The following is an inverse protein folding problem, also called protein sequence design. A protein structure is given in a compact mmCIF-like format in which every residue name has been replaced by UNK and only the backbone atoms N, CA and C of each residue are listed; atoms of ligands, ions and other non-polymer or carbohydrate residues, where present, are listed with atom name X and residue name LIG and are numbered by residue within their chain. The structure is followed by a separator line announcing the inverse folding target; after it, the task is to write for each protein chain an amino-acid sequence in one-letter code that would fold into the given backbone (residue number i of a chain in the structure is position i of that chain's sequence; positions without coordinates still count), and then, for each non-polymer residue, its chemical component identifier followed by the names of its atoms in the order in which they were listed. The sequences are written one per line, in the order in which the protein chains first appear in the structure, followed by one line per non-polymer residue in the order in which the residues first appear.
data_IF_334402612225
#
_entry.id   IF_334402612225
#
_cell.length_a   1.000
_cell.length_b   1.000
_cell.length_c   1.000
_cell.angle_alpha   90.00
_cell.angle_beta   90.00
_cell.angle_gamma   90.00
#
_symmetry.space_group_name_H-M   'P 1'
#
loop_
_entity.id
_entity.type
_entity.pdbx_description
1 polymer ?
#
# COMPACT_ATOMS: atom_id res chain seq x y z
N UNK A 1 7.74 -14.55 -24.71
CA UNK A 1 6.54 -13.99 -23.72
C UNK A 1 7.58 -13.36 -23.22
N UNK A 2 9.04 -13.08 -24.12
CA UNK A 2 10.20 -11.68 -23.35
C UNK A 2 9.17 -10.22 -23.88
N UNK A 3 8.54 -10.07 -24.33
CA UNK A 3 8.19 -8.79 -24.45
C UNK A 3 7.00 -8.26 -23.81
N UNK A 4 5.94 -9.57 -23.24
CA UNK A 4 5.08 -9.09 -22.27
C UNK A 4 5.58 -9.16 -20.86
N UNK A 5 6.71 -9.74 -20.85
CA UNK A 5 7.35 -9.47 -19.05
C UNK A 5 7.98 -7.91 -19.35
N UNK A 6 9.00 -7.96 -20.37
CA UNK A 6 9.34 -6.43 -20.45
C UNK A 6 8.54 -5.43 -20.55
N UNK A 7 7.28 -5.08 -20.94
CA UNK A 7 5.88 -4.44 -20.52
C UNK A 7 5.67 -4.41 -19.11
N UNK A 8 5.51 -5.73 -18.97
CA UNK A 8 5.17 -5.61 -17.37
C UNK A 8 6.08 -4.56 -15.88
N UNK A 9 7.51 -5.00 -16.76
CA UNK A 9 8.53 -4.07 -15.86
C UNK A 9 8.32 -3.06 -15.86
N UNK A 10 8.22 -1.64 -17.06
CA UNK A 10 8.14 -0.89 -17.84
C UNK A 10 6.64 -0.40 -16.82
N UNK A 11 5.56 -0.92 -16.75
CA UNK A 11 4.64 -0.59 -15.77
C UNK A 11 4.72 -0.80 -14.53
N UNK A 12 5.38 -1.13 -13.99
CA UNK A 12 5.84 -1.60 -12.53
C UNK A 12 6.69 -0.36 -12.64
N UNK A 13 7.54 0.07 -12.92
CA UNK A 13 8.39 1.36 -12.95
C UNK A 13 7.91 2.56 -12.88
N UNK A 14 6.53 2.35 -13.86
CA UNK A 14 5.47 3.53 -13.83
C UNK A 14 5.02 3.90 -12.52
N UNK A 15 4.25 2.75 -11.98
CA UNK A 15 3.81 2.36 -11.31
C UNK A 15 4.71 3.04 -9.67
N UNK A 16 5.24 2.44 -9.60
CA UNK A 16 6.32 2.80 -8.82
C UNK A 16 6.67 4.47 -8.70
N UNK A 17 7.12 5.24 -10.06
CA UNK A 17 7.26 6.71 -9.93
C UNK A 17 6.14 7.18 -9.74
N UNK A 18 5.39 6.89 -10.60
CA UNK A 18 3.75 7.59 -10.17
C UNK A 18 3.18 7.48 -8.63
N UNK A 19 3.18 6.49 -7.35
CA UNK A 19 3.06 6.06 -5.96
C UNK A 19 4.15 6.91 -5.42
N UNK A 20 5.18 6.98 -6.20
CA UNK A 20 6.51 8.07 -5.18
C UNK A 20 5.85 9.99 -5.87
N UNK A 21 5.38 9.82 -6.49
CA UNK A 21 5.16 11.27 -6.92
C UNK A 21 4.02 11.95 -6.01
N UNK A 22 2.65 10.86 -5.80
CA UNK A 22 1.81 11.15 -4.99
C UNK A 22 2.27 10.91 -3.38
N UNK A 23 2.88 10.35 -3.41
CA UNK A 23 3.69 10.39 -1.60
C UNK A 23 4.37 11.84 -1.22
N UNK A 24 4.97 11.86 -2.31
CA UNK A 24 6.12 13.62 -2.48
C UNK A 24 5.09 14.63 -2.83
N UNK A 25 3.76 14.97 -3.48
CA UNK A 25 2.78 16.05 -3.57
C UNK A 25 2.15 15.64 -2.32
N UNK A 26 1.58 14.82 -1.35
CA UNK A 26 1.08 14.80 -0.23
C UNK A 26 1.90 15.17 0.72
N UNK A 27 3.36 15.06 0.83
CA UNK A 27 4.41 15.71 1.91
C UNK A 27 4.15 16.93 1.76
N UNK A 28 4.19 17.57 0.39
CA UNK A 28 4.15 19.04 -0.15
C UNK A 28 2.92 19.53 0.59
N UNK A 29 2.03 19.24 0.44
CA UNK A 29 0.45 19.47 0.30
C UNK A 29 -0.34 20.93 1.29
N UNK A 30 -0.60 21.47 0.56
CA UNK A 30 -1.27 22.79 0.88
C UNK A 30 -2.14 22.94 0.37
N UNK A 31 -3.45 23.20 1.60
CA UNK A 31 -4.94 23.62 0.96
C UNK A 31 -5.18 24.67 0.22
N UNK A 32 -4.18 25.97 0.40
CA UNK A 32 -4.29 27.16 -0.14
C UNK A 32 -3.68 26.42 -1.89
N UNK A 33 -3.07 25.23 -2.01
CA UNK A 33 -2.67 24.65 -3.49
C UNK A 33 -2.82 23.94 -3.82
N UNK A 34 -4.13 23.76 -3.62
CA UNK A 34 -5.02 22.75 -4.27
C UNK A 34 -6.04 23.54 -5.37
N UNK A 35 -6.29 22.58 -6.58
CA UNK A 35 -7.20 22.70 -7.22
C UNK A 35 -8.57 22.79 -7.04
N UNK A 36 -9.53 24.06 -7.23
CA UNK A 36 -10.80 23.94 -6.88
C UNK A 36 -11.10 23.47 -8.58
N UNK A 37 -12.42 22.84 -8.50
CA UNK A 37 -13.18 22.49 -9.69
C UNK A 37 -13.82 24.05 -10.13
N UNK A 38 -13.82 25.08 -9.65
CA UNK A 38 -14.63 26.26 -9.65
C UNK A 38 -13.77 27.31 -8.53
N UNK A 39 -12.85 28.13 -8.95
CA UNK A 39 -11.86 28.68 -7.91
C UNK A 39 -12.52 29.72 -7.45
N UNK A 40 -13.90 30.30 -7.71
CA UNK A 40 -14.70 31.33 -7.01
C UNK A 40 -15.38 30.04 -5.43
N UNK A 41 -14.89 29.02 -5.54
CA UNK A 41 -15.46 28.22 -4.24
C UNK A 41 -14.59 27.85 -3.38
N UNK A 42 -13.26 28.63 -3.86
CA UNK A 42 -12.04 28.58 -2.95
C UNK A 42 -12.53 29.38 -0.97
N UNK A 43 -12.95 30.31 -1.29
CA UNK A 43 -13.01 31.02 0.09
C UNK A 43 -14.06 29.44 1.14
N UNK A 44 -14.62 29.47 0.06
CA UNK A 44 -15.70 29.02 0.90
C UNK A 44 -15.50 27.21 1.52
N UNK A 45 -14.77 27.00 0.79
CA UNK A 45 -13.87 25.31 0.79
C UNK A 45 -13.01 25.78 2.02
N UNK A 46 -12.05 26.53 2.06
CA UNK A 46 -11.04 26.66 3.45
C UNK A 46 -12.14 27.17 4.48
N UNK A 47 -13.08 27.93 4.02
CA UNK A 47 -13.66 28.51 5.48
C UNK A 47 -14.55 27.22 5.93
N UNK A 48 -14.96 26.20 5.30
CA UNK A 48 -15.67 24.96 5.68
C UNK A 48 -14.43 23.89 6.59
N UNK A 49 -13.22 24.23 5.82
CA UNK A 49 -12.20 23.15 6.21
C UNK A 49 -11.69 23.69 7.91
N UNK A 50 -11.23 25.24 8.23
CA UNK A 50 -11.27 25.82 9.37
C UNK A 50 -12.51 25.27 10.11
N UNK A 51 -13.81 25.63 9.82
CA UNK A 51 -14.69 25.26 10.90
C UNK A 51 -14.73 23.88 11.14
N UNK A 52 -14.43 22.74 10.05
CA UNK A 52 -14.37 21.33 10.63
C UNK A 52 -12.94 21.25 11.62
N UNK A 53 -12.00 21.99 11.45
CA UNK A 53 -10.96 22.03 12.46
C UNK A 53 -11.08 22.53 13.63
N UNK A 54 -12.04 23.77 13.46
CA UNK A 54 -12.54 23.90 15.16
C UNK A 54 -13.37 23.12 15.71
N UNK A 55 -14.15 22.81 15.15
CA UNK A 55 -15.48 21.66 15.39
C UNK A 55 -14.93 20.39 15.75
N UNK A 56 -13.47 20.04 15.34
CA UNK A 56 -13.12 18.99 16.25
C UNK A 56 -11.97 19.41 17.01
N UNK A 57 -11.82 20.76 17.71
CA UNK A 57 -11.49 20.98 18.49
C UNK A 57 -9.64 21.42 18.63
N UNK A 58 -9.65 21.33 17.47
CA UNK A 58 -7.90 21.36 17.02
C UNK A 58 -7.31 22.17 17.16
N UNK A 59 -8.14 23.51 16.40
CA UNK A 59 -7.79 24.79 16.81
C UNK A 59 -8.89 25.34 17.97
N UNK A 60 -8.95 26.86 18.38
CA UNK A 60 -9.26 27.66 19.26
C UNK A 60 -10.85 28.11 18.33
N UNK A 61 -11.73 28.17 18.90
CA UNK A 61 -13.02 28.90 18.11
C UNK A 61 -12.82 30.49 17.45
N UNK A 62 -11.99 31.32 18.20
CA UNK A 62 -11.13 32.54 18.22
C UNK A 62 -9.58 32.99 17.69
N UNK A 63 -9.19 31.15 16.76
CA UNK A 63 -7.90 31.10 16.14
C UNK A 63 -8.49 32.03 14.86
N UNK A 64 -7.65 32.24 13.80
CA UNK A 64 -8.17 32.82 12.57
C UNK A 64 -7.93 31.32 11.98
N UNK A 65 -8.77 31.34 10.58
CA UNK A 65 -8.91 30.34 9.77
C UNK A 65 -7.45 30.10 8.99
N UNK A 66 -7.04 31.16 8.98
CA UNK A 66 -5.43 30.65 8.52
C UNK A 66 -4.60 30.02 9.47
N UNK A 67 -4.73 30.02 10.35
CA UNK A 67 -4.23 29.41 11.78
C UNK A 67 -4.88 27.66 11.61
N UNK A 68 -6.12 27.78 11.38
CA UNK A 68 -7.12 26.57 11.12
C UNK A 68 -6.28 25.56 10.44
N UNK A 69 -6.43 26.30 8.99
CA UNK A 69 -5.82 25.70 7.58
C UNK A 69 -4.34 25.19 7.75
N UNK A 70 -3.80 25.66 8.34
CA UNK A 70 -2.02 25.31 8.45
C UNK A 70 -2.29 24.01 9.61
N UNK A 71 -2.86 24.12 10.41
CA UNK A 71 -3.09 22.64 11.37
C UNK A 71 -3.88 21.46 10.41
N UNK A 72 -4.82 22.01 9.80
CA UNK A 72 -5.19 20.95 8.83
C UNK A 72 -3.97 20.44 7.56
N UNK A 73 -3.29 21.08 7.34
CA UNK A 73 -2.50 21.02 5.79
C UNK A 73 -1.45 20.04 7.03
N UNK A 74 -1.16 20.20 8.41
CA UNK A 74 -0.71 19.61 9.23
C UNK A 74 0.08 17.96 9.30
N UNK A 75 -2.28 18.09 9.66
CA UNK A 75 -2.66 16.87 9.94
C UNK A 75 -2.53 16.03 8.65
N UNK A 76 -3.06 16.40 7.17
CA UNK A 76 -2.73 15.89 6.08
C UNK A 76 -1.47 15.15 5.71
N UNK A 77 -0.08 16.25 5.38
CA UNK A 77 0.76 15.78 5.75
C UNK A 77 1.60 14.70 6.82
N UNK A 78 1.14 14.41 7.77
CA UNK A 78 1.55 13.60 8.94
C UNK A 78 0.51 12.19 8.91
N UNK A 79 -0.69 12.31 8.33
CA UNK A 79 -1.53 10.95 8.34
C UNK A 79 -1.89 10.53 7.12
N UNK A 80 -2.23 11.52 5.77
CA UNK A 80 -2.33 10.45 4.48
C UNK A 80 -1.84 9.77 3.86
N UNK A 81 0.04 9.93 4.22
CA UNK A 81 0.85 9.09 4.02
C UNK A 81 0.65 7.88 4.37
N UNK A 82 0.73 7.91 5.52
CA UNK A 82 0.51 6.88 6.50
C UNK A 82 -0.99 5.73 5.49
N UNK A 83 -1.87 6.30 5.54
CA UNK A 83 -3.45 6.22 5.24
C UNK A 83 -3.42 5.49 3.91
N UNK A 84 -2.25 6.25 2.70
CA UNK A 84 -1.96 5.75 1.45
C UNK A 84 -1.62 4.68 1.23
N UNK A 85 -0.22 4.34 1.86
CA UNK A 85 0.49 3.20 2.09
C UNK A 85 0.43 2.32 2.84
N UNK A 86 -1.16 2.33 3.44
CA UNK A 86 -2.07 1.13 4.10
C UNK A 86 -2.82 0.54 2.87
N UNK A 87 -3.51 1.67 2.50
CA UNK A 87 -4.58 1.89 1.17
C UNK A 87 -4.01 1.16 -0.21
N UNK A 88 -3.02 1.16 -0.62
CA UNK A 88 -1.77 0.91 -1.69
C UNK A 88 -1.44 -0.92 -1.55
N UNK A 89 -1.09 -0.96 -0.08
CA UNK A 89 -0.08 -1.55 0.44
C UNK A 89 1.30 -1.27 0.34
N UNK A 90 2.12 -2.03 1.21
CA UNK A 90 4.05 -1.79 1.30
C UNK A 90 4.37 -0.95 -0.45
N UNK A 91 3.95 -2.18 -1.47
CA UNK A 91 4.38 -2.62 -2.76
C UNK A 91 3.59 -1.02 -4.08
N UNK A 92 2.39 -0.16 -2.86
CA UNK A 92 2.38 0.16 -3.75
C UNK A 92 0.93 -0.65 -5.03
N UNK A 93 0.64 -1.72 -5.05
CA UNK A 93 -0.57 -2.20 -5.79
C UNK A 93 -0.84 -3.66 -4.26
N UNK A 94 -1.78 -3.45 -4.43
CA UNK A 94 -3.09 -4.36 -3.75
C UNK A 94 -2.81 -6.43 -4.11
N UNK A 95 -2.87 -6.95 -3.57
CA UNK A 95 -2.58 -8.57 -4.05
C UNK A 95 -3.92 -9.18 -4.86
N UNK A 96 -4.91 -8.13 -4.50
CA UNK A 96 -6.08 -8.73 -5.48
C UNK A 96 -5.80 -8.23 -6.84
N UNK A 97 -4.85 -7.37 -7.14
CA UNK A 97 -4.89 -6.16 -8.61
C UNK A 97 -4.13 -7.20 -8.91
N UNK A 98 -3.06 -7.96 -8.67
CA UNK A 98 -1.50 -8.87 -9.18
C UNK A 98 -2.49 -10.25 -8.97
N UNK A 99 -2.92 -10.32 -8.27
CA UNK A 99 -4.32 -11.87 -8.59
C UNK A 99 -4.91 -11.50 -9.98
N UNK A 100 -5.57 -10.49 -10.10
CA UNK A 100 -6.27 -10.39 -11.14
C UNK A 100 -5.80 -10.58 -12.77
N UNK A 101 -4.43 -9.81 -12.34
CA UNK A 101 -3.36 -9.73 -14.09
C UNK A 101 -3.19 -11.28 -13.89
N UNK A 102 -3.35 -12.36 -12.97
CA UNK A 102 -2.59 -13.72 -13.46
C UNK A 102 -3.47 -14.28 -13.53
N UNK A 103 -4.57 -14.20 -13.18
CA UNK A 103 -6.23 -14.84 -13.64
C UNK A 103 -6.14 -16.08 -14.91
N UNK A 104 -5.71 -15.60 -16.00
CA UNK A 104 -5.31 -16.08 -17.13
C UNK A 104 -4.62 -17.61 -16.99
N UNK A 105 -3.61 -17.46 -15.77
CA UNK A 105 -2.85 -18.98 -14.94
C UNK A 105 -4.13 -20.08 -14.22
N UNK A 106 -5.16 -19.13 -13.39
CA UNK A 106 -5.74 -19.90 -12.97
C UNK A 106 -7.35 -20.66 -13.61
N UNK A 107 -7.20 -19.88 -14.53
CA UNK A 107 -8.20 -20.63 -15.71
C UNK A 107 -8.17 -21.57 -16.33
N UNK A 108 -6.51 -21.64 -16.70
CA UNK A 108 -6.29 -22.74 -17.60
C UNK A 108 -6.22 -24.15 -17.03
N UNK A 109 -6.28 -24.41 -15.88
CA UNK A 109 -6.72 -25.83 -15.45
C UNK A 109 -8.15 -26.56 -15.73
N UNK A 110 -9.20 -25.17 -15.80
CA UNK A 110 -10.57 -25.62 -15.66
C UNK A 110 -10.86 -26.04 -17.60
N UNK A 111 -9.81 -26.01 -18.25
CA UNK A 111 -9.88 -26.89 -20.05
C UNK A 111 -9.15 -28.26 -19.36
N UNK A 112 -7.96 -28.61 -18.77
CA UNK A 112 -7.37 -29.70 -18.31
C UNK A 112 -8.40 -30.25 -17.86
N UNK A 113 -9.67 -29.96 -16.39
CA UNK A 113 -10.25 -30.53 -15.96
C UNK A 113 -11.46 -31.18 -16.31
N UNK A 114 -11.76 -30.15 -17.69
CA UNK A 114 -12.67 -30.80 -18.90
C UNK A 114 -12.07 -32.27 -19.53
N UNK A 115 -10.97 -32.01 -20.18
CA UNK A 115 -10.21 -33.14 -21.05
C UNK A 115 -10.49 -34.54 -20.26
N UNK A 116 -10.20 -34.32 -18.35
CA UNK A 116 -10.21 -35.33 -17.64
C UNK A 116 -11.57 -35.89 -17.10
N UNK A 117 -12.68 -34.89 -17.36
CA UNK A 117 -13.96 -35.50 -17.58
C UNK A 117 -13.92 -36.25 -19.02
N UNK A 118 -14.22 -35.76 -19.52
CA UNK A 118 -14.00 -37.09 -21.07
C UNK A 118 -13.06 -38.13 -20.95
N UNK A 119 -12.18 -38.31 -20.16
CA UNK A 119 -11.48 -39.85 -20.15
C UNK A 119 -10.32 -39.47 -20.37
N UNK A 120 -10.00 -38.29 -20.92
CA UNK A 120 -8.84 -38.41 -21.70
C UNK A 120 -7.36 -38.17 -20.97
N UNK A 121 -7.48 -38.16 -19.60
CA UNK A 121 -6.42 -38.24 -18.48
C UNK A 121 -6.23 -38.61 -17.70
N UNK A 122 -5.32 -38.77 -16.64
CA UNK A 122 -5.14 -39.51 -15.66
C UNK A 122 -4.94 -38.57 -14.20
N UNK A 123 -5.99 -38.80 -13.13
CA UNK A 123 -5.92 -37.73 -12.38
C UNK A 123 -4.82 -37.03 -11.43
N UNK A 124 -3.62 -37.70 -11.47
CA UNK A 124 -2.54 -37.27 -11.01
C UNK A 124 -1.90 -36.03 -11.62
N UNK A 125 -2.31 -36.09 -13.47
CA UNK A 125 -1.62 -35.28 -14.13
C UNK A 125 -2.20 -33.96 -14.10
N UNK A 126 -3.60 -33.96 -13.79
CA UNK A 126 -4.51 -33.11 -13.52
C UNK A 126 -4.19 -32.31 -12.15
N UNK A 127 -3.84 -32.82 -11.40
CA UNK A 127 -3.50 -32.66 -9.77
C UNK A 127 -2.41 -31.75 -9.68
N UNK A 128 -1.72 -32.02 -10.68
CA UNK A 128 -0.18 -31.50 -11.13
C UNK A 128 -0.40 -30.43 -11.32
N UNK A 129 -1.00 -30.42 -12.79
CA UNK A 129 -1.03 -29.15 -13.46
C UNK A 129 -2.50 -28.02 -12.73
N UNK A 130 -3.46 -28.36 -12.19
CA UNK A 130 -4.08 -27.66 -11.20
C UNK A 130 -3.14 -26.65 -10.15
N UNK A 131 -2.70 -27.45 -9.19
CA UNK A 131 -1.31 -27.16 -8.61
C UNK A 131 -0.36 -26.08 -9.03
N UNK A 132 0.05 -26.68 -9.86
CA UNK A 132 1.20 -26.04 -10.69
C UNK A 132 0.52 -24.49 -11.14
N UNK A 133 -0.48 -24.18 -12.13
CA UNK A 133 -0.91 -22.84 -12.27
C UNK A 133 -1.20 -22.26 -11.33
N UNK A 134 -1.70 -22.97 -10.12
CA UNK A 134 -2.28 -21.58 -9.15
C UNK A 134 -0.81 -21.29 -8.38
N UNK A 135 -0.22 -21.93 -8.06
CA UNK A 135 1.33 -21.94 -7.85
C UNK A 135 1.46 -20.56 -8.70
N UNK A 136 1.76 -20.85 -10.06
CA UNK A 136 2.23 -19.75 -10.79
C UNK A 136 1.44 -18.50 -10.55
N UNK A 137 0.50 -18.82 -10.63
CA UNK A 137 -1.08 -17.49 -10.29
C UNK A 137 -1.07 -16.77 -9.28
N UNK A 138 -1.07 -17.31 -7.92
CA UNK A 138 -1.62 -17.30 -6.70
C UNK A 138 -0.44 -17.03 -5.59
N UNK A 139 1.09 -17.54 -6.00
CA UNK A 139 2.14 -17.44 -5.11
C UNK A 139 3.33 -16.28 -6.11
N UNK A 140 3.86 -17.02 -7.16
CA UNK A 140 5.11 -16.73 -8.07
C UNK A 140 4.88 -15.37 -8.69
N UNK A 141 4.12 -15.35 -9.43
CA UNK A 141 3.80 -14.58 -10.64
C UNK A 141 3.12 -12.61 -9.18
N UNK A 142 2.69 -12.74 -7.84
CA UNK A 142 2.88 -11.93 -6.62
C UNK A 142 3.85 -11.70 -6.55
N UNK A 143 4.59 -12.75 -6.23
CA UNK A 143 5.80 -12.68 -5.43
C UNK A 143 7.17 -12.10 -6.21
N UNK A 144 7.35 -12.49 -7.50
CA UNK A 144 8.06 -11.73 -8.93
C UNK A 144 7.87 -10.47 -8.92
N UNK A 145 6.88 -9.77 -9.03
CA UNK A 145 5.89 -8.12 -9.12
C UNK A 145 6.02 -7.58 -8.12
N UNK A 146 6.49 -8.40 -7.15
CA UNK A 146 6.30 -7.20 -5.36
C UNK A 146 8.28 -7.18 -5.55
N UNK A 147 8.95 -8.37 -5.79
CA UNK A 147 10.48 -8.35 -6.06
C UNK A 147 10.61 -7.03 -7.26
N UNK A 148 10.10 -7.10 -7.99
CA UNK A 148 10.61 -6.18 -8.91
C UNK A 148 9.98 -4.41 -8.63
N UNK A 149 9.03 -4.60 -7.90
CA UNK A 149 8.10 -3.02 -7.56
C UNK A 149 9.36 -2.86 -6.32
N UNK A 150 9.84 -3.66 -5.20
CA UNK A 150 10.61 -3.17 -4.49
C UNK A 150 12.09 -2.85 -4.57
N UNK A 151 12.54 -3.38 -5.67
CA UNK A 151 13.74 -3.27 -6.19
C UNK A 151 13.70 -1.75 -6.98
N UNK A 152 12.20 -1.41 -7.90
CA UNK A 152 11.83 -0.25 -8.27
C UNK A 152 11.99 0.81 -7.43
N UNK A 153 11.42 0.47 -6.20
CA UNK A 153 10.91 1.30 -5.14
C UNK A 153 12.72 2.13 -4.98
N UNK A 154 13.93 1.58 -5.24
CA UNK A 154 15.35 2.07 -4.70
C UNK A 154 15.22 3.12 -5.65
N UNK A 155 15.60 4.62 -4.80
CA UNK A 155 15.74 5.55 -5.37
C UNK A 155 16.71 6.10 -6.11
N UNK A 156 17.92 5.39 -6.77
CA UNK A 156 19.00 6.09 -7.25
C UNK A 156 18.39 6.17 -8.55
N UNK A 157 17.67 5.36 -9.05
CA UNK A 157 17.53 5.11 -10.16
C UNK A 157 16.93 6.45 -11.35
N UNK A 158 16.27 7.21 -10.73
CA UNK A 158 16.14 9.01 -11.43
C UNK A 158 17.27 9.63 -11.64
N UNK A 159 18.84 9.36 -11.33
CA UNK A 159 20.18 10.19 -11.78
C UNK A 159 20.91 9.37 -11.80
N UNK A 160 20.76 7.93 -12.32
CA UNK A 160 21.48 7.35 -13.01
C UNK A 160 21.43 7.18 -14.80
N UNK A 161 22.62 7.68 -14.65
CA UNK A 161 22.71 7.35 -16.41
C UNK A 161 22.29 6.08 -17.52
N UNK A 162 21.84 6.38 -18.41
CA UNK A 162 20.94 5.58 -19.26
C UNK A 162 21.85 4.32 -18.95
N UNK A 163 23.26 3.57 -19.40
CA UNK A 163 23.70 2.52 -19.23
C UNK A 163 23.49 1.91 -17.82
N UNK A 164 23.55 2.49 -17.15
CA UNK A 164 23.19 2.06 -15.08
C UNK A 164 21.53 1.72 -15.47
N UNK A 165 20.53 2.67 -16.16
CA UNK A 165 19.02 2.16 -16.24
C UNK A 165 19.09 0.97 -16.71
N UNK A 166 19.97 0.94 -18.26
CA UNK A 166 19.50 -0.31 -18.57
C UNK A 166 20.14 -1.50 -17.87
N UNK A 167 21.11 -1.59 -17.70
CA UNK A 167 22.35 -2.85 -16.46
C UNK A 167 20.92 -2.92 -15.23
N UNK A 168 20.26 -2.25 -14.78
CA UNK A 168 19.31 -2.02 -13.44
C UNK A 168 18.25 -2.98 -13.99
N UNK A 169 17.08 -2.51 -15.36
CA UNK A 169 16.41 -3.18 -15.92
C UNK A 169 16.71 -4.98 -16.26
N UNK A 170 17.97 -5.23 -16.79
CA UNK A 170 18.55 -6.18 -17.11
C UNK A 170 18.33 -7.22 -15.86
N UNK A 171 18.71 -6.77 -15.07
CA UNK A 171 19.19 -7.55 -13.76
C UNK A 171 17.53 -7.75 -12.83
N UNK A 172 16.78 -6.72 -13.20
CA UNK A 172 15.84 -6.63 -12.92
C UNK A 172 14.91 -7.98 -13.39
N UNK A 173 15.04 -8.05 -14.35
CA UNK A 173 14.41 -8.79 -15.32
C UNK A 173 14.89 -10.59 -15.49
N UNK A 174 16.19 -10.15 -15.13
CA UNK A 174 16.93 -11.85 -14.83
C UNK A 174 16.11 -12.46 -13.58
N UNK A 175 16.17 -11.70 -12.77
CA UNK A 175 15.27 -12.08 -11.12
C UNK A 175 13.89 -12.23 -11.30
N UNK A 176 13.20 -11.30 -12.14
CA UNK A 176 12.55 -12.10 -12.56
C UNK A 176 11.53 -13.70 -13.20
N UNK A 177 12.78 -13.44 -14.59
CA UNK A 177 12.51 -14.73 -15.41
C UNK A 177 12.84 -15.84 -14.12
N UNK A 178 14.58 -15.60 -13.40
CA UNK A 178 14.25 -16.88 -12.93
C UNK A 178 13.45 -17.74 -11.92
N UNK A 179 12.18 -16.59 -11.22
CA UNK A 179 12.03 -16.83 -10.13
C UNK A 179 10.13 -18.05 -11.09
N UNK A 180 10.26 -16.49 -12.30
CA UNK A 180 9.24 -17.53 -12.98
C UNK A 180 9.49 -18.57 -13.87
N UNK A 181 10.87 -18.28 -14.83
CA UNK A 181 10.97 -20.12 -15.22
C UNK A 181 11.48 -20.98 -14.30
N UNK A 182 12.45 -20.94 -12.90
CA UNK A 182 12.84 -21.51 -12.43
C UNK A 182 11.77 -22.00 -11.76
N UNK A 183 10.59 -21.70 -11.25
CA UNK A 183 9.43 -22.17 -10.41
C UNK A 183 8.66 -22.85 -11.88
N UNK A 184 8.14 -22.74 -12.73
CA UNK A 184 7.96 -23.38 -13.93
C UNK A 184 8.58 -24.74 -14.05
N UNK A 185 9.71 -24.89 -13.95
CA UNK A 185 10.29 -25.72 -14.17
C UNK A 185 10.44 -26.79 -13.42
N UNK A 186 10.78 -26.44 -12.18
CA UNK A 186 10.26 -27.14 -11.16
C UNK A 186 9.11 -28.11 -10.74
N UNK A 187 8.15 -26.84 -10.89
CA UNK A 187 6.34 -27.55 -11.30
C UNK A 187 6.26 -28.50 -12.72
N UNK A 188 7.03 -28.25 -13.47
CA UNK A 188 6.80 -29.62 -14.68
C UNK A 188 7.88 -30.50 -14.24
N UNK A 189 8.84 -30.96 -14.22
CA UNK A 189 9.57 -31.96 -13.82
C UNK A 189 8.67 -32.53 -12.73
N UNK A 190 8.48 -31.84 -11.36
CA UNK A 190 7.52 -32.61 -10.46
C UNK A 190 6.41 -33.09 -10.74
N UNK A 191 5.75 -32.53 -11.99
CA UNK A 191 4.24 -33.01 -12.16
C UNK A 191 4.73 -34.29 -12.95
N UNK A 192 5.67 -33.89 -14.22
CA UNK A 192 6.06 -35.49 -14.92
C UNK A 192 6.69 -36.33 -13.72
N UNK A 193 7.39 -36.00 -12.90
CA UNK A 193 7.52 -37.21 -12.21
C UNK A 193 6.15 -37.88 -11.02
N UNK A 194 5.46 -36.97 -10.54
CA UNK A 194 4.08 -37.08 -9.85
C UNK A 194 3.32 -38.27 -10.81
N UNK A 195 3.19 -38.42 -12.08
CA UNK A 195 3.12 -39.54 -13.02
C UNK A 195 3.07 -40.79 -12.38
N UNK A 196 4.34 -41.19 -11.93
CA UNK A 196 5.19 -41.85 -11.52
C UNK A 196 5.23 -42.22 -10.14
N UNK A 197 4.94 -41.26 -9.20
CA UNK A 197 5.06 -41.59 -7.34
C UNK A 197 4.61 -40.36 -6.97
N UNK A 198 3.44 -40.66 -5.82
CA UNK A 198 3.19 -39.41 -4.92
C UNK A 198 3.85 -38.62 -4.12
N UNK A 199 5.09 -39.35 -4.01
CA UNK A 199 6.06 -38.03 -3.03
C UNK A 199 6.65 -36.94 -3.91
N UNK A 200 6.40 -36.52 -5.31
CA UNK A 200 6.80 -35.66 -5.79
C UNK A 200 5.58 -34.77 -5.76
N UNK A 201 3.89 -35.24 -5.54
CA UNK A 201 3.40 -34.31 -5.58
C UNK A 201 2.93 -33.33 -4.29
N UNK A 202 3.35 -34.77 -3.06
CA UNK A 202 3.46 -33.51 -1.52
C UNK A 202 4.58 -32.70 -1.75
N UNK A 203 5.79 -32.99 -2.10
CA UNK A 203 7.17 -32.19 -2.36
C UNK A 203 6.50 -30.42 -3.23
N UNK A 204 6.04 -30.67 -4.29
CA UNK A 204 5.34 -29.88 -5.14
C UNK A 204 4.31 -28.64 -4.12
N UNK A 205 3.57 -29.71 -3.20
CA UNK A 205 2.50 -29.02 -2.30
C UNK A 205 2.78 -28.14 -1.36
N UNK A 206 4.26 -28.23 -0.79
CA UNK A 206 5.06 -27.73 0.44
C UNK A 206 5.57 -27.00 -0.06
N UNK A 207 6.34 -26.44 -1.34
CA UNK A 207 6.53 -25.61 -2.59
C UNK A 207 5.64 -24.59 -2.44
N UNK A 208 4.37 -24.88 -2.90
CA UNK A 208 3.26 -23.97 -3.31
C UNK A 208 3.22 -23.72 -2.18
N UNK A 209 2.69 -24.07 -0.75
CA UNK A 209 2.58 -23.38 0.44
C UNK A 209 3.89 -22.46 1.22
N UNK A 210 4.75 -23.02 0.90
CA UNK A 210 6.13 -21.81 1.28
C UNK A 210 5.88 -20.47 0.80
N UNK A 211 5.60 -20.34 -0.91
CA UNK A 211 5.59 -19.84 -1.48
C UNK A 211 4.28 -18.62 -1.59
N UNK A 212 3.28 -19.29 -0.62
CA UNK A 212 2.12 -18.51 -0.80
C UNK A 212 2.33 -17.99 0.50
N UNK A 213 2.82 -18.46 1.35
CA UNK A 213 2.86 -17.98 2.50
C UNK A 213 4.08 -16.88 2.77
N UNK A 214 5.15 -16.40 1.75
CA UNK A 214 5.74 -15.40 1.57
C UNK A 214 5.14 -14.85 0.56
N UNK A 215 4.47 -15.31 -0.44
CA UNK A 215 3.69 -14.00 -0.95
C UNK A 215 2.48 -13.40 0.26
N UNK A 216 1.83 -14.27 1.13
CA UNK A 216 1.35 -13.37 2.25
C UNK A 216 1.78 -12.61 2.75
N UNK A 217 2.90 -12.76 3.50
CA UNK A 217 3.68 -12.13 4.23
C UNK A 217 4.24 -11.01 3.66
N UNK A 218 4.47 -10.65 2.05
CA UNK A 218 5.14 -9.66 1.66
C UNK A 218 3.62 -8.63 1.15
N UNK A 219 2.36 -9.23 0.72
CA UNK A 219 1.12 -8.69 0.96
C UNK A 219 0.09 -7.99 1.94
N UNK A 220 1.14 -8.98 2.99
CA UNK A 220 0.14 -8.89 4.52
C UNK A 220 0.40 -7.44 4.80
N UNK A 221 -1.00 -6.73 5.25
CA UNK A 221 -1.41 -5.08 5.36
C UNK A 221 -0.86 -5.44 7.02
N UNK A 222 -0.24 -4.16 6.82
CA UNK A 222 0.04 -4.65 8.52
C UNK A 222 -1.18 -3.76 9.28
N UNK A 223 -1.69 -4.24 10.21
CA UNK A 223 -2.89 -3.73 10.56
C UNK A 223 -3.03 -2.53 11.05
N UNK A 224 -3.75 -1.62 10.81
CA UNK A 224 -4.17 -0.25 11.11
C UNK A 224 -4.49 0.34 12.28
N UNK A 225 -5.20 -0.71 13.17
CA UNK A 225 -5.58 -1.37 14.34
C UNK A 225 -4.42 -0.41 15.38
N UNK A 226 -3.00 -0.65 15.27
CA UNK A 226 -2.04 0.61 15.73
C UNK A 226 -1.93 1.21 15.36
N UNK A 227 -2.38 1.99 14.12
CA UNK A 227 -2.05 3.64 13.49
C UNK A 227 -3.01 3.82 14.18
N UNK A 228 -4.56 3.39 14.16
CA UNK A 228 -5.36 4.14 14.20
C UNK A 228 -5.54 4.31 15.94
N UNK A 229 -5.21 3.43 16.52
CA UNK A 229 -5.41 3.80 18.35
C UNK A 229 -4.20 4.62 18.83
N UNK A 230 -2.96 4.44 17.75
CA UNK A 230 -2.35 5.52 18.77
C UNK A 230 -2.80 6.75 18.03
N UNK A 231 -3.17 7.37 16.81
CA UNK A 231 -3.63 8.68 16.34
C UNK A 231 -4.40 9.01 16.91
N UNK A 232 -5.87 8.28 16.96
CA UNK A 232 -7.06 8.95 18.05
C UNK A 232 -6.64 9.49 19.76
N UNK A 233 -6.00 7.79 20.17
CA UNK A 233 -5.64 8.26 21.52
C UNK A 233 -4.75 9.45 21.92
N UNK A 234 -3.41 9.48 21.02
CA UNK A 234 -2.33 11.02 21.30
C UNK A 234 -3.43 12.17 20.11
N UNK A 235 -3.87 11.78 19.59
CA UNK A 235 -4.61 13.56 19.22
C UNK A 235 -5.92 13.39 20.39
N UNK A 236 -6.51 12.83 21.01
CA UNK A 236 -7.29 12.57 22.39
C UNK A 236 -6.98 13.38 23.49
N UNK A 237 -5.60 12.55 23.29
CA UNK A 237 -4.70 13.23 24.66
C UNK A 237 -4.21 14.76 24.76
N UNK A 238 -3.47 14.77 23.42
CA UNK A 238 -3.10 16.20 22.99
C UNK A 238 -4.24 17.09 23.29
N UNK A 239 -5.49 16.53 22.84
CA UNK A 239 -6.68 17.90 22.83
C UNK A 239 -7.36 18.06 24.37
N UNK A 240 -6.83 16.76 25.18
CA UNK A 240 -7.04 17.05 26.67
C UNK A 240 -6.24 17.71 27.38
N UNK A 241 -5.04 17.35 27.01
CA UNK A 241 -3.77 18.26 28.06
C UNK A 241 -4.04 19.74 27.58
N UNK A 242 -4.07 20.14 26.36
CA UNK A 242 -4.14 21.67 25.84
C UNK A 242 -5.65 22.02 26.48
N UNK A 243 -6.71 21.45 26.97
CA UNK A 243 -8.07 21.82 27.44
C UNK A 243 -7.80 22.29 29.15
N UNK A 244 -6.86 21.33 29.61
CA UNK A 244 -6.51 21.17 30.77
C UNK A 244 -5.83 22.27 31.15
N UNK A 245 -4.41 22.93 30.52
CA UNK A 245 -3.76 23.99 30.36
C UNK A 245 -4.64 25.20 30.36
N UNK A 246 -5.13 25.59 29.39
CA UNK A 246 -5.94 26.77 29.45
C UNK A 246 -7.08 26.62 30.23
N UNK A 247 -7.73 25.79 31.17
CA UNK A 247 -8.61 26.02 32.26
C UNK A 247 -7.47 26.38 33.51
N UNK A 248 -6.10 25.91 33.90
CA UNK A 248 -5.46 26.05 34.97
C UNK A 248 -4.63 27.23 34.55
N UNK A 249 -4.44 28.13 33.48
CA UNK A 249 -4.13 29.55 33.00
C UNK A 249 -4.99 30.08 33.51
N UNK A 250 -6.46 30.13 33.00
CA UNK A 250 -7.50 31.26 33.39
C UNK A 250 -7.92 30.83 34.78
N UNK A 251 -7.61 29.78 35.83
CA UNK A 251 -7.51 29.51 37.14
C UNK A 251 -7.11 30.50 37.78
N UNK A 252 -5.30 30.29 37.20
CA UNK A 252 -4.38 31.67 37.65
C UNK A 252 -4.29 32.88 37.90
N UNK A 253 -4.83 33.08 36.58
CA UNK A 253 -5.58 34.23 36.14
C UNK A 253 -6.46 35.09 37.04
N UNK A 254 -7.94 34.40 37.33
CA UNK A 254 -8.74 34.56 38.38
C UNK A 254 -8.79 34.76 40.00
N UNK A 255 -7.71 33.93 40.74
CA UNK A 255 -6.45 33.74 41.40
C UNK A 255 -5.98 35.65 41.71
N UNK A 256 -5.50 36.04 40.54
CA UNK A 256 -4.67 37.34 40.42
C UNK A 256 -5.37 38.29 40.21
N UNK A 257 -6.80 38.58 39.90
CA UNK A 257 -7.54 39.21 39.74
C UNK A 257 -7.21 40.16 40.76
N UNK A 258 -7.09 41.66 40.72
CA UNK A 258 -7.43 42.16 41.81
C UNK A 258 -8.74 42.66 42.02
N UNK A 259 -8.88 42.48 43.74
CA UNK A 259 -10.12 42.15 44.50
C UNK A 259 -10.93 43.84 44.09
N UNK A 260 -12.26 43.91 44.12
CA UNK A 260 -12.97 44.74 43.55
C UNK A 260 -12.44 45.73 44.79
N UNK A 261 -11.73 46.94 44.66
CA UNK A 261 -11.94 48.13 45.91
C UNK A 261 -13.45 48.60 45.88
N UNK A 262 -14.04 48.02 47.19
CA UNK A 262 -15.27 48.93 47.24
C UNK A 262 -14.93 50.43 47.96
N UNK A 263 -15.99 50.96 46.79
CA UNK A 263 -15.86 52.53 47.34
C UNK A 263 -16.77 52.40 47.60
N UNK A 264 -16.60 52.95 49.34
CA UNK A 264 -17.88 53.26 49.99
C UNK A 264 -18.43 54.58 49.95
N UNK A 265 -19.44 54.54 49.73
CA UNK A 265 -20.17 56.18 49.49
C UNK A 265 -20.44 56.87 50.55
#
# INVERSE_FOLDING_TARGET
MTPVSFLGLVLCRRLAVEHQDILRKVKDFRIQSAVCTLEADREVVEGNVAAFIQCLGLASQDDSAEHALEIFNSLVRERVPGALQHSLGRLGLRYQTVASMSCVFLLRPFDTVNAYLQGERQFNSIVGEVVGSWTLGLATIPLAVAGVLYIAADRPAQRLGFNTFTAMLFSKHAVFMLLVFGSWYVCNISIEKARKRTVWIALCASIVAVLTVATAYVYLRPSMHHVQKNSIGGLSERLQDGQTADRDAAREADVHAPEPRVQWV
#
